data_IF_194140185811
#
_entry.id   IF_194140185811
#
_cell.length_a   1.000
_cell.length_b   1.000
_cell.length_c   1.000
_cell.angle_alpha   90.00
_cell.angle_beta   90.00
_cell.angle_gamma   90.00
#
_symmetry.space_group_name_H-M   'P 1'
#
loop_
_entity.id
_entity.type
_entity.pdbx_description
1 polymer ?
#
# COMPACT_ATOMS: atom_id res chain seq x y z
N UNK A 1 -11.06 -2.39 3.21
CA UNK A 1 -12.01 -2.30 2.02
C UNK A 1 -11.84 -0.36 1.70
N UNK A 2 -12.22 0.35 0.70
CA UNK A 2 -12.39 1.48 -0.12
C UNK A 2 -12.66 2.32 -1.40
N UNK A 3 -12.72 3.35 -1.15
CA UNK A 3 -13.02 3.15 -2.69
C UNK A 3 -12.11 4.13 -3.31
N UNK A 4 -11.48 4.23 -4.64
CA UNK A 4 -10.48 4.65 -5.36
C UNK A 4 -11.32 5.24 -6.54
N UNK A 5 -11.02 6.52 -6.89
CA UNK A 5 -11.71 7.52 -8.13
C UNK A 5 -10.67 8.33 -8.68
N UNK A 6 -10.89 8.01 -9.98
CA UNK A 6 -9.83 8.34 -10.90
C UNK A 6 -10.20 9.50 -11.74
N UNK A 7 -9.43 10.33 -12.34
CA UNK A 7 -9.10 11.13 -13.80
C UNK A 7 -7.90 11.19 -13.84
N UNK A 8 -8.50 12.13 -15.18
CA UNK A 8 -7.10 12.45 -16.09
C UNK A 8 -6.57 13.83 -15.59
N UNK A 9 -5.38 14.22 -15.49
CA UNK A 9 -4.85 15.79 -15.37
C UNK A 9 -3.71 15.95 -16.41
N UNK A 10 -4.39 15.81 -18.30
CA UNK A 10 -3.21 16.09 -18.70
C UNK A 10 -2.55 14.60 -19.04
N UNK A 11 -1.64 14.11 -19.05
CA UNK A 11 -0.62 12.84 -18.79
C UNK A 11 -0.54 12.45 -17.92
N UNK A 12 -1.27 12.49 -16.24
CA UNK A 12 -1.10 12.03 -15.67
C UNK A 12 -2.64 11.45 -14.89
N UNK A 13 -2.75 10.57 -14.23
CA UNK A 13 -3.61 9.40 -13.89
C UNK A 13 -3.53 9.94 -11.96
N UNK A 14 -4.70 11.14 -11.57
CA UNK A 14 -5.10 11.21 -10.28
C UNK A 14 -6.07 10.51 -9.80
N UNK A 15 -5.65 9.53 -8.77
CA UNK A 15 -6.22 8.57 -7.80
C UNK A 15 -6.62 8.78 -6.66
N UNK A 16 -7.87 9.48 -6.53
CA UNK A 16 -8.75 9.68 -4.78
C UNK A 16 -9.08 8.74 -4.24
N UNK A 17 -8.25 8.18 -3.04
CA UNK A 17 -8.84 6.89 -2.34
C UNK A 17 -9.33 7.30 -0.85
N UNK A 18 -10.27 6.97 -0.85
CA UNK A 18 -11.43 7.62 0.71
C UNK A 18 -12.32 6.08 1.10
N UNK A 19 -12.66 6.57 1.96
CA UNK A 19 -13.26 5.16 2.32
C UNK A 19 -12.89 4.13 3.00
N UNK A 20 -11.44 4.18 3.63
CA UNK A 20 -10.46 3.13 4.44
C UNK A 20 -11.44 2.59 5.49
N UNK A 21 -11.37 1.91 5.87
CA UNK A 21 -11.64 0.89 7.41
C UNK A 21 -10.73 0.96 8.83
N UNK A 22 -9.69 2.15 8.53
CA UNK A 22 -8.55 1.83 9.46
C UNK A 22 -8.12 0.99 9.85
N UNK A 23 -8.46 -0.34 9.25
CA UNK A 23 -8.13 -1.98 9.98
C UNK A 23 -6.73 -2.65 9.66
N UNK A 24 -6.49 -1.65 8.08
CA UNK A 24 -4.66 -2.16 7.47
C UNK A 24 -4.09 -1.73 7.83
N UNK A 25 -2.63 -2.36 8.08
CA UNK A 25 -1.45 -1.84 8.40
C UNK A 25 -0.61 -1.32 6.86
N UNK A 26 -0.29 0.30 6.98
CA UNK A 26 0.60 0.52 5.65
C UNK A 26 2.17 -0.41 4.85
N UNK A 27 2.48 -0.97 6.41
CA UNK A 27 2.99 -1.25 5.87
C UNK A 27 4.04 -2.78 7.33
N UNK A 28 5.25 -3.34 6.60
CA UNK A 28 5.36 -4.52 7.52
C UNK A 28 6.10 -4.32 9.11
N UNK A 29 6.28 -2.98 9.23
CA UNK A 29 6.64 -2.60 10.94
C UNK A 29 5.91 -1.61 11.64
N UNK A 30 4.23 -1.62 11.23
CA UNK A 30 3.78 -1.30 11.67
C UNK A 30 3.12 -0.02 11.69
N UNK A 31 2.98 0.46 10.91
CA UNK A 31 2.62 2.13 10.58
C UNK A 31 1.12 2.12 9.94
N UNK A 32 0.36 2.56 10.33
CA UNK A 32 -1.56 2.52 10.03
C UNK A 32 -1.53 4.30 10.15
N UNK A 33 -3.43 4.15 9.27
CA UNK A 33 -3.86 5.21 9.21
C UNK A 33 -5.13 4.83 10.06
N UNK A 34 -6.05 6.03 10.24
CA UNK A 34 -7.06 5.64 10.67
C UNK A 34 -8.76 5.46 9.67
N UNK A 35 -9.68 5.28 9.74
CA UNK A 35 -10.73 5.44 8.41
C UNK A 35 -11.06 6.82 7.92
N UNK A 36 -10.37 7.82 8.65
CA UNK A 36 -10.27 9.30 8.28
C UNK A 36 -8.82 9.71 7.14
N UNK A 37 -7.87 9.19 6.57
CA UNK A 37 -7.83 8.85 5.74
C UNK A 37 -7.91 9.18 4.40
N UNK A 38 -7.60 10.43 4.02
CA UNK A 38 -7.51 10.29 2.55
C UNK A 38 -5.99 10.62 1.81
N UNK A 39 -6.20 9.82 0.35
CA UNK A 39 -4.65 9.79 -0.58
C UNK A 39 -5.21 9.88 -1.88
N UNK A 40 -4.33 10.62 -2.07
CA UNK A 40 -4.02 11.55 -3.39
C UNK A 40 -2.92 10.90 -4.18
N UNK A 41 -3.08 9.77 -4.83
CA UNK A 41 -2.10 9.43 -5.87
C UNK A 41 -1.88 9.78 -7.23
N UNK A 42 -0.62 9.84 -7.58
CA UNK A 42 -0.36 10.75 -9.17
C UNK A 42 0.35 9.55 -9.83
N UNK A 43 -0.16 9.11 -11.02
CA UNK A 43 0.55 8.20 -11.62
C UNK A 43 1.00 8.90 -13.09
N UNK A 44 2.24 9.19 -13.49
CA UNK A 44 2.66 10.02 -14.31
C UNK A 44 3.58 9.40 -15.16
N UNK A 45 3.66 9.08 -16.67
CA UNK A 45 4.37 8.56 -17.71
C UNK A 45 5.74 8.76 -17.36
N UNK A 46 6.69 8.58 -17.01
CA UNK A 46 8.11 9.25 -17.06
C UNK A 46 8.86 8.72 -18.80
N UNK A 47 8.65 7.21 -18.88
CA UNK A 47 8.74 6.63 -20.17
C UNK A 47 8.42 5.76 -20.72
N UNK A 48 8.40 5.06 -21.31
CA UNK A 48 7.88 3.87 -22.55
C UNK A 48 7.86 2.49 -21.34
N UNK A 49 8.67 2.31 -20.55
CA UNK A 49 8.85 1.58 -19.37
C UNK A 49 8.88 1.70 -18.21
N UNK A 50 8.78 3.24 -17.95
CA UNK A 50 8.45 3.56 -16.11
C UNK A 50 7.19 4.68 -16.38
N UNK A 51 6.88 4.45 -15.05
CA UNK A 51 5.92 5.39 -14.22
C UNK A 51 6.56 6.28 -13.19
N UNK A 52 6.22 7.81 -13.17
CA UNK A 52 6.38 8.07 -11.80
C UNK A 52 5.39 7.52 -10.68
N UNK A 53 5.89 7.49 -10.02
CA UNK A 53 4.33 7.43 -8.77
C UNK A 53 4.65 8.25 -7.61
N UNK A 54 3.90 8.94 -7.37
CA UNK A 54 3.62 9.74 -6.14
C UNK A 54 2.20 9.75 -5.13
N UNK A 55 2.32 9.25 -4.09
CA UNK A 55 1.10 9.31 -3.22
C UNK A 55 0.95 10.32 -1.91
N UNK A 56 0.45 11.37 -2.11
CA UNK A 56 -0.13 12.20 -1.23
C UNK A 56 -0.97 11.43 0.27
N UNK A 57 -0.43 11.39 1.23
CA UNK A 57 -1.15 10.82 2.90
C UNK A 57 -1.51 11.97 3.63
N UNK A 58 -3.21 11.99 3.97
CA UNK A 58 -3.35 12.52 4.79
C UNK A 58 -4.67 12.39 5.35
N UNK A 59 -3.83 12.17 6.47
CA UNK A 59 -4.55 11.59 8.14
C UNK A 59 -4.24 12.74 9.38
N UNK A 60 -5.24 13.57 10.08
CA UNK A 60 -4.95 14.34 11.23
C UNK A 60 -5.04 13.65 12.53
N UNK A 61 -5.76 12.53 12.34
CA UNK A 61 -6.21 11.37 13.63
C UNK A 61 -5.24 10.77 14.06
N UNK A 62 -3.95 10.21 13.32
CA UNK A 62 -2.52 9.68 13.31
C UNK A 62 -1.27 10.31 13.00
N UNK A 63 -1.24 11.47 11.48
CA UNK A 63 -0.30 12.04 11.31
C UNK A 63 -0.37 13.81 11.64
N UNK A 64 1.04 13.93 12.13
CA UNK A 64 1.00 15.45 12.60
C UNK A 64 1.22 16.77 11.49
N UNK A 65 1.04 16.17 10.27
CA UNK A 65 1.18 16.69 9.08
C UNK A 65 1.02 15.48 7.75
N UNK A 66 0.01 16.16 6.34
CA UNK A 66 0.70 15.71 5.73
C UNK A 66 2.16 15.38 4.80
N UNK A 67 2.19 13.83 4.32
CA UNK A 67 3.57 13.53 3.95
C UNK A 67 3.47 12.55 2.56
N UNK A 68 4.54 12.35 2.06
CA UNK A 68 4.13 12.42 0.60
C UNK A 68 5.17 11.15 0.42
N UNK A 69 5.08 9.84 -0.50
CA UNK A 69 5.40 9.16 -0.98
C UNK A 69 5.96 9.35 -2.83
N UNK A 70 7.05 9.22 -3.18
CA UNK A 70 7.56 9.26 -4.10
C UNK A 70 8.58 7.87 -4.64
N UNK A 71 8.16 7.18 -5.35
CA UNK A 71 9.28 6.23 -6.22
C UNK A 71 8.60 5.90 -7.85
N UNK A 72 9.71 5.45 -8.24
CA UNK A 72 9.82 4.90 -9.87
C UNK A 72 8.66 3.55 -9.97
N UNK A 73 7.93 3.22 -10.46
CA UNK A 73 7.54 1.95 -10.79
C UNK A 73 8.07 1.25 -12.20
N UNK A 74 8.40 -0.02 -12.26
CA UNK A 74 9.11 -0.66 -13.95
C UNK A 74 8.32 -1.12 -13.99
N UNK A 75 8.79 -1.54 -15.56
CA UNK A 75 8.23 -2.22 -16.20
C UNK A 75 9.36 -3.51 -16.55
N UNK A 76 9.01 -4.92 -15.83
CA UNK A 76 10.07 -5.72 -16.12
C UNK A 76 10.18 -6.64 -17.03
N UNK A 77 11.52 -5.99 -18.42
CA UNK A 77 11.49 -6.87 -19.44
C UNK A 77 12.53 -7.46 -20.11
N UNK A 78 12.94 -8.48 -18.62
CA UNK A 78 13.91 -9.58 -18.76
C UNK A 78 13.34 -10.18 -19.64
N UNK A 79 14.68 -10.82 -20.34
CA UNK A 79 13.79 -12.19 -21.26
C UNK A 79 13.40 -13.32 -20.86
N UNK A 80 14.14 -13.82 -19.16
CA UNK A 80 12.94 -14.81 -18.78
C UNK A 80 12.09 -13.74 -17.26
N UNK A 81 12.15 -12.98 -16.80
CA UNK A 81 11.12 -12.07 -16.18
C UNK A 81 9.96 -13.15 -15.64
N UNK A 82 9.49 -13.51 -14.68
CA UNK A 82 8.84 -14.53 -14.10
C UNK A 82 8.06 -13.88 -12.82
N UNK A 83 6.59 -14.21 -12.61
CA UNK A 83 6.28 -13.57 -11.75
C UNK A 83 6.38 -14.92 -10.83
N UNK A 84 7.41 -14.78 -9.88
CA UNK A 84 7.64 -16.14 -8.89
C UNK A 84 6.49 -15.92 -7.97
N UNK A 85 6.28 -17.34 -7.54
CA UNK A 85 5.13 -17.69 -6.53
C UNK A 85 5.79 -17.12 -5.20
N UNK A 86 4.54 -15.76 -4.62
CA UNK A 86 5.01 -15.83 -3.04
C UNK A 86 4.87 -16.94 -1.86
N UNK A 87 5.99 -17.58 -1.78
CA UNK A 87 5.65 -18.43 -0.51
C UNK A 87 5.64 -17.70 0.62
N UNK A 88 4.14 -17.61 0.89
CA UNK A 88 4.10 -17.77 2.02
C UNK A 88 4.21 -19.04 2.40
N UNK A 89 5.03 -18.44 4.44
CA UNK A 89 4.98 -19.82 5.28
C UNK A 89 3.79 -20.43 5.30
N UNK A 90 4.01 -21.47 5.45
CA UNK A 90 2.32 -21.79 5.96
C UNK A 90 2.53 -22.23 7.82
N UNK A 91 1.31 -21.55 8.14
CA UNK A 91 1.55 -21.62 9.73
C UNK A 91 2.13 -20.22 9.96
N UNK A 92 2.78 -18.73 9.45
CA UNK A 92 3.68 -18.03 9.96
C UNK A 92 3.36 -17.86 11.30
N UNK A 93 2.15 -17.34 11.66
CA UNK A 93 1.44 -16.69 12.57
C UNK A 93 1.76 -18.01 14.04
N UNK A 94 1.45 -18.63 13.31
CA UNK A 94 1.87 -19.96 15.03
C UNK A 94 3.11 -20.16 15.06
N UNK A 95 4.05 -20.22 13.96
CA UNK A 95 5.41 -20.33 14.38
C UNK A 95 6.41 -19.21 15.15
N UNK A 96 5.75 -17.92 14.79
CA UNK A 96 6.19 -16.58 15.27
C UNK A 96 5.43 -16.65 16.86
N UNK A 97 4.11 -16.54 16.89
CA UNK A 97 3.52 -16.00 17.92
C UNK A 97 2.48 -17.64 18.55
N UNK A 98 3.24 -18.43 18.10
CA UNK A 98 2.31 -19.57 18.73
C UNK A 98 2.69 -19.56 20.34
N UNK A 99 3.44 -19.27 20.96
CA UNK A 99 4.00 -18.62 22.40
C UNK A 99 2.87 -17.88 22.73
N UNK A 100 2.46 -16.61 22.25
CA UNK A 100 1.52 -15.99 22.73
C UNK A 100 0.11 -16.30 22.65
N UNK A 101 -0.26 -17.20 22.21
CA UNK A 101 -1.78 -17.39 21.74
C UNK A 101 -1.99 -18.32 23.23
N UNK A 102 -3.64 -17.55 23.35
CA UNK A 102 -4.32 -17.97 24.69
C UNK A 102 -5.09 -19.29 24.63
N UNK A 103 -3.69 -19.98 25.77
CA UNK A 103 -3.83 -20.95 25.89
C UNK A 103 -5.36 -21.87 26.18
N UNK A 104 -6.26 -22.07 25.63
CA UNK A 104 -7.67 -22.56 26.13
C UNK A 104 -7.41 -24.00 26.72
N UNK A 105 -7.15 -23.77 27.87
CA UNK A 105 -7.49 -24.91 29.42
C UNK A 105 -8.88 -25.44 28.75
N UNK A 106 -8.54 -27.39 28.63
CA UNK A 106 -9.66 -27.89 28.67
C UNK A 106 -10.24 -28.12 30.40
#
# INVERSE_FOLDING_TARGET
MGISNGHWEGDTLIVEVTGLNGESWFDRVGNFASENVRIVERYSFADPDHLDYEATIEDKTVFARPWKISLPLYRRKERNAQLTEFKCVEFTEELIYGHLRKQTNK
#
